data_IF_324572946955
#
_entry.id   IF_324572946955
#
_cell.length_a   1.000
_cell.length_b   1.000
_cell.length_c   1.000
_cell.angle_alpha   90.00
_cell.angle_beta   90.00
_cell.angle_gamma   90.00
#
_symmetry.space_group_name_H-M   'P 1'
#
loop_
_entity.id
_entity.type
_entity.pdbx_description
1 polymer ?
#
# COMPACT_ATOMS: atom_id res chain seq x y z
N UNK A 1 36.98 -15.81 9.33
CA UNK A 1 36.54 -15.60 8.12
C UNK A 1 35.88 -17.27 7.54
N UNK A 2 34.59 -17.68 6.80
CA UNK A 2 34.84 -19.02 6.52
C UNK A 2 34.95 -19.30 5.36
N UNK A 3 35.25 -20.55 4.51
CA UNK A 3 36.01 -20.85 3.29
C UNK A 3 34.34 -20.37 2.28
N UNK A 4 34.64 -19.77 1.31
CA UNK A 4 33.64 -19.86 0.36
C UNK A 4 32.65 -20.76 0.11
N UNK A 5 31.35 -20.17 -0.15
CA UNK A 5 30.18 -21.14 -0.89
C UNK A 5 29.43 -20.27 -1.78
N UNK A 6 29.42 -21.45 -2.88
CA UNK A 6 28.31 -20.73 -3.82
C UNK A 6 26.77 -21.09 -3.18
N UNK A 7 26.30 -19.97 -3.55
CA UNK A 7 25.26 -19.66 -3.29
C UNK A 7 24.04 -20.62 -3.50
N UNK A 8 22.73 -21.39 -3.17
CA UNK A 8 22.21 -21.81 -3.60
C UNK A 8 21.09 -21.33 -4.92
N UNK A 9 21.03 -20.34 -4.18
CA UNK A 9 19.71 -19.41 -5.18
C UNK A 9 20.94 -18.52 -5.93
N UNK A 10 20.91 -18.57 -7.43
CA UNK A 10 22.09 -18.06 -7.68
C UNK A 10 21.29 -17.09 -8.75
N UNK A 11 21.08 -16.02 -8.77
CA UNK A 11 20.42 -14.81 -9.66
C UNK A 11 20.70 -15.68 -11.45
N UNK A 12 19.89 -15.26 -11.81
CA UNK A 12 19.74 -15.57 -13.68
C UNK A 12 20.83 -14.82 -14.34
N UNK A 13 21.25 -14.73 -15.81
CA UNK A 13 22.00 -13.73 -16.74
C UNK A 13 21.93 -13.02 -16.84
N UNK A 14 20.21 -12.54 -17.13
CA UNK A 14 19.42 -10.99 -16.80
C UNK A 14 19.05 -10.39 -15.57
N UNK A 15 19.35 -10.90 -14.52
CA UNK A 15 18.75 -10.67 -13.13
C UNK A 15 20.07 -9.65 -13.11
N UNK A 16 19.62 -8.26 -12.01
CA UNK A 16 20.45 -7.35 -12.17
C UNK A 16 20.72 -7.12 -10.91
N UNK A 17 19.98 -7.80 -9.69
CA UNK A 17 20.08 -7.90 -8.52
C UNK A 17 19.80 -9.62 -7.75
N UNK A 18 19.71 -9.88 -7.03
CA UNK A 18 19.75 -10.91 -5.95
C UNK A 18 19.67 -10.52 -4.38
N UNK A 19 18.91 -11.05 -4.04
CA UNK A 19 18.61 -10.44 -2.31
C UNK A 19 18.86 -11.82 -1.31
N UNK A 20 20.15 -11.67 -0.91
CA UNK A 20 20.22 -12.51 0.34
C UNK A 20 19.85 -12.26 2.07
N UNK A 21 19.08 -13.54 2.32
CA UNK A 21 18.81 -13.48 3.68
C UNK A 21 19.60 -14.19 4.50
N UNK A 22 20.51 -12.82 5.46
CA UNK A 22 21.46 -13.67 6.54
C UNK A 22 20.88 -14.00 7.70
N UNK A 23 21.90 -14.35 8.47
CA UNK A 23 21.34 -15.21 10.32
C UNK A 23 22.10 -13.61 10.64
N UNK A 24 20.90 -12.88 11.32
CA UNK A 24 20.92 -12.09 12.88
C UNK A 24 22.62 -12.63 13.37
N UNK A 25 23.52 -11.40 13.55
CA UNK A 25 24.60 -11.39 14.61
C UNK A 25 26.11 -11.85 13.34
N UNK A 26 25.71 -12.32 12.40
CA UNK A 26 26.83 -12.67 11.05
C UNK A 26 27.32 -11.36 10.25
N UNK A 27 28.19 -11.78 9.75
CA UNK A 27 29.09 -10.75 8.97
C UNK A 27 29.08 -12.15 7.05
N UNK A 28 28.86 -11.29 6.01
CA UNK A 28 28.70 -12.19 5.02
C UNK A 28 29.84 -11.10 4.00
N UNK A 29 30.31 -12.02 3.16
CA UNK A 29 30.69 -11.10 1.67
C UNK A 29 30.93 -11.80 0.60
N UNK A 30 30.40 -10.73 -0.06
CA UNK A 30 29.89 -11.12 -1.46
C UNK A 30 30.86 -11.12 -2.32
N UNK A 31 31.08 -11.94 -3.79
CA UNK A 31 31.77 -11.84 -5.00
C UNK A 31 30.85 -12.91 -6.34
N UNK A 32 31.37 -12.18 -7.18
CA UNK A 32 30.35 -12.40 -7.98
C UNK A 32 31.39 -13.09 -9.40
N UNK A 33 31.05 -13.58 -10.21
CA UNK A 33 31.81 -14.17 -11.44
C UNK A 33 30.76 -14.55 -12.29
N UNK A 34 31.23 -14.47 -13.70
CA UNK A 34 30.61 -15.10 -14.62
C UNK A 34 30.53 -16.54 -15.25
N UNK A 35 28.96 -17.04 -15.73
CA UNK A 35 29.25 -18.60 -15.72
C UNK A 35 28.54 -18.31 -17.16
N UNK A 36 29.28 -19.29 -18.47
CA UNK A 36 28.50 -19.57 -19.19
C UNK A 36 27.48 -20.55 -19.60
N UNK A 37 26.58 -20.20 -20.36
CA UNK A 37 25.84 -21.65 -20.37
C UNK A 37 25.64 -23.15 -20.49
N UNK A 38 27.36 -23.40 -20.74
CA UNK A 38 27.86 -24.76 -20.60
C UNK A 38 28.21 -24.85 -19.28
N UNK A 39 28.33 -24.18 -18.00
CA UNK A 39 28.81 -24.37 -17.08
C UNK A 39 30.41 -23.82 -16.93
N UNK A 40 31.09 -23.23 -17.91
CA UNK A 40 32.60 -22.33 -18.04
C UNK A 40 32.35 -21.22 -16.72
N UNK A 41 33.08 -21.07 -16.22
CA UNK A 41 33.65 -19.94 -15.20
C UNK A 41 34.71 -18.97 -15.25
N UNK A 42 34.47 -17.73 -15.66
CA UNK A 42 35.36 -16.44 -15.34
C UNK A 42 36.12 -16.87 -14.31
N UNK A 43 37.28 -15.86 -13.97
CA UNK A 43 37.55 -15.12 -12.45
C UNK A 43 36.44 -14.67 -11.98
N UNK A 44 36.81 -14.60 -10.54
CA UNK A 44 35.99 -13.95 -9.54
C UNK A 44 37.02 -12.24 -9.68
N UNK A 45 35.60 -11.13 -9.48
CA UNK A 45 36.31 -10.09 -9.60
C UNK A 45 37.16 -9.83 -8.29
N UNK A 46 37.87 -9.10 -8.63
CA UNK A 46 38.99 -8.23 -7.78
C UNK A 46 38.30 -7.87 -6.14
N UNK A 47 36.89 -6.89 -6.74
CA UNK A 47 36.12 -6.60 -5.68
C UNK A 47 35.36 -7.47 -4.69
N UNK A 48 35.40 -7.43 -3.63
CA UNK A 48 34.30 -8.33 -2.74
C UNK A 48 34.00 -6.94 -1.61
N UNK A 49 32.40 -6.87 -1.43
CA UNK A 49 31.87 -6.53 -0.77
C UNK A 49 31.29 -7.26 0.34
N UNK A 50 31.49 -6.37 1.53
CA UNK A 50 31.18 -7.31 2.99
C UNK A 50 30.29 -6.67 3.55
N UNK A 51 29.24 -6.94 4.27
CA UNK A 51 28.18 -6.49 5.49
C UNK A 51 27.77 -7.00 6.32
N UNK A 52 27.97 -6.74 7.48
CA UNK A 52 26.36 -7.33 8.60
C UNK A 52 25.43 -7.71 9.07
N UNK A 53 24.83 -8.63 8.69
CA UNK A 53 23.37 -8.37 9.70
C UNK A 53 23.75 -8.34 11.43
N UNK A 54 22.74 -7.58 11.99
CA UNK A 54 22.84 -7.46 13.20
C UNK A 54 22.49 -8.15 13.80
N UNK A 55 22.65 -8.24 15.31
CA UNK A 55 22.22 -9.43 16.08
C UNK A 55 20.84 -9.20 16.99
N UNK A 56 20.59 -7.81 16.81
CA UNK A 56 19.28 -7.48 17.03
C UNK A 56 19.01 -6.64 15.87
N UNK A 57 17.24 -6.43 16.16
CA UNK A 57 16.73 -5.17 15.41
C UNK A 57 16.65 -3.87 16.64
N UNK A 58 16.29 -2.99 16.08
CA UNK A 58 15.36 -1.44 16.72
C UNK A 58 14.21 -1.96 16.66
N UNK A 59 13.15 -2.56 17.19
CA UNK A 59 11.79 -2.02 17.25
C UNK A 59 11.33 -0.72 16.98
N UNK A 60 10.14 -0.63 16.67
CA UNK A 60 10.18 0.92 16.13
C UNK A 60 9.15 1.42 17.21
N UNK A 61 8.30 2.27 16.76
CA UNK A 61 7.51 3.03 17.82
C UNK A 61 6.44 2.94 18.11
N UNK A 62 5.87 1.71 17.98
CA UNK A 62 4.38 0.78 18.13
C UNK A 62 4.50 -0.22 19.08
N UNK A 63 5.92 -0.68 19.22
CA UNK A 63 5.95 -2.23 20.22
C UNK A 63 6.05 -1.69 21.60
N UNK A 64 5.94 -0.22 21.69
CA UNK A 64 6.07 0.44 23.33
C UNK A 64 6.53 -0.73 24.43
N UNK A 65 5.36 -1.64 25.28
CA UNK A 65 5.31 -2.01 26.13
C UNK A 65 4.84 -3.65 25.61
N UNK A 66 5.73 -4.81 26.28
CA UNK A 66 5.33 -6.12 25.55
C UNK A 66 3.80 -7.01 26.10
N UNK A 67 2.87 -7.29 25.23
CA UNK A 67 3.17 -7.75 23.50
C UNK A 67 3.38 -6.35 22.70
N UNK A 68 3.26 -5.39 23.23
CA UNK A 68 3.33 -4.41 22.23
C UNK A 68 1.72 -4.07 20.95
N UNK A 69 2.03 -4.04 19.77
CA UNK A 69 1.04 -4.04 18.59
C UNK A 69 1.42 -6.01 18.41
N UNK A 70 2.28 -6.51 19.04
CA UNK A 70 2.75 -7.91 18.29
C UNK A 70 1.03 -9.03 19.10
N UNK A 71 0.58 -7.82 19.68
CA UNK A 71 -1.09 -8.61 19.81
C UNK A 71 -1.55 -7.91 19.89
N UNK A 72 -3.59 -8.31 19.40
CA UNK A 72 -4.39 -7.43 19.56
C UNK A 72 -4.61 -6.44 20.52
N UNK A 73 -4.41 -6.80 21.64
CA UNK A 73 -4.80 -5.99 22.95
C UNK A 73 -3.86 -4.81 23.37
N UNK A 74 -2.81 -4.26 21.99
CA UNK A 74 -2.35 -3.23 22.49
C UNK A 74 -1.91 -3.07 20.73
N UNK A 75 -2.56 -3.07 19.98
CA UNK A 75 -3.36 -3.01 18.53
C UNK A 75 -2.90 -1.27 18.37
N UNK A 76 -1.78 -0.96 17.29
CA UNK A 76 -1.40 0.32 17.33
C UNK A 76 -2.50 1.16 16.20
N UNK A 77 -3.22 2.94 16.86
CA UNK A 77 -4.09 3.29 16.65
C UNK A 77 -3.94 4.14 14.96
N UNK A 78 -4.32 3.14 14.30
CA UNK A 78 -4.06 3.92 12.40
C UNK A 78 -4.79 5.19 12.55
N UNK A 79 -4.81 6.04 12.09
CA UNK A 79 -5.76 7.67 11.55
C UNK A 79 -5.70 7.53 9.98
N UNK A 80 -7.30 7.12 9.21
CA UNK A 80 -7.58 6.98 8.25
C UNK A 80 -7.14 8.07 6.95
N UNK A 81 -6.20 7.52 6.39
CA UNK A 81 -5.61 8.65 5.55
C UNK A 81 -4.21 9.05 5.81
N UNK A 82 -3.32 8.41 7.13
CA UNK A 82 -2.21 8.70 7.67
C UNK A 82 -1.38 6.91 7.20
N UNK A 83 -0.44 7.06 6.74
CA UNK A 83 0.34 6.00 6.71
C UNK A 83 0.91 5.67 7.87
N UNK A 84 0.98 4.37 8.19
CA UNK A 84 1.88 4.38 9.25
C UNK A 84 3.80 3.56 9.07
N UNK A 85 4.54 3.76 9.21
CA UNK A 85 6.09 2.99 9.25
C UNK A 85 5.68 1.79 10.14
N UNK A 86 6.68 0.67 9.89
CA UNK A 86 6.14 -0.21 11.19
C UNK A 86 7.72 -1.06 9.99
N UNK A 87 7.87 -1.77 11.58
CA UNK A 87 9.18 -2.91 10.80
C UNK A 87 9.04 -4.11 11.36
N UNK A 88 9.68 -4.93 10.84
CA UNK A 88 9.75 -6.31 11.35
C UNK A 88 11.29 -6.61 12.33
N UNK A 89 10.57 -6.62 13.45
CA UNK A 89 11.49 -6.58 15.15
C UNK A 89 10.54 -7.58 15.77
N UNK A 90 10.71 -9.11 16.16
CA UNK A 90 12.18 -9.79 16.18
C UNK A 90 11.73 -10.11 14.55
N UNK A 91 12.57 -11.80 14.64
CA UNK A 91 12.09 -13.16 13.28
C UNK A 91 10.50 -13.58 13.90
N UNK A 92 9.27 -13.58 13.21
CA UNK A 92 8.34 -13.98 13.36
C UNK A 92 7.16 -12.72 13.95
N UNK A 93 7.58 -11.65 13.81
CA UNK A 93 6.40 -10.25 14.50
C UNK A 93 5.32 -10.16 14.07
N UNK A 94 4.79 -9.21 14.15
CA UNK A 94 3.16 -9.41 13.84
C UNK A 94 2.27 -8.41 14.36
N UNK A 95 2.52 -7.07 13.28
CA UNK A 95 1.86 -5.84 13.70
C UNK A 95 0.43 -5.57 13.82
N UNK A 96 -0.31 -5.51 15.00
CA UNK A 96 -2.07 -5.16 15.06
C UNK A 96 -2.40 -3.46 15.05
N UNK A 97 -2.78 -3.19 13.90
CA UNK A 97 -3.57 -1.57 14.22
C UNK A 97 -4.63 -1.26 14.17
N UNK A 98 -5.29 -0.59 14.65
CA UNK A 98 -6.57 -0.52 14.74
C UNK A 98 -6.91 0.69 14.39
N UNK A 99 -8.35 1.26 13.87
CA UNK A 99 -8.87 2.27 13.31
C UNK A 99 -10.78 2.32 13.33
N UNK A 100 -10.94 3.50 13.59
CA UNK A 100 -12.35 3.71 14.09
C UNK A 100 -12.95 3.95 12.30
N UNK A 101 -13.82 3.39 11.91
CA UNK A 101 -14.44 3.51 10.95
C UNK A 101 -16.04 3.94 10.93
N UNK A 102 -16.85 4.21 10.03
CA UNK A 102 -18.41 4.55 9.95
C UNK A 102 -18.77 3.74 8.45
N UNK A 103 -20.01 3.16 8.62
CA UNK A 103 -20.75 2.70 8.34
C UNK A 103 -21.12 2.97 6.71
N UNK A 104 -20.76 2.35 5.52
CA UNK A 104 -20.55 2.46 4.08
C UNK A 104 -19.66 3.74 3.35
N UNK A 105 -18.62 3.88 4.26
CA UNK A 105 -17.54 3.76 3.81
C UNK A 105 -16.74 3.71 2.87
N UNK A 106 -16.03 4.01 2.04
CA UNK A 106 -15.68 3.18 1.11
C UNK A 106 -13.84 3.18 1.27
N UNK A 107 -13.26 1.99 1.79
CA UNK A 107 -11.92 1.79 2.33
C UNK A 107 -10.82 1.17 1.23
N UNK A 108 -9.49 1.96 0.85
CA UNK A 108 -8.78 0.93 0.58
C UNK A 108 -7.60 0.91 2.01
N UNK A 109 -7.16 -0.66 1.91
CA UNK A 109 -5.99 -0.77 3.00
C UNK A 109 -5.12 -1.24 2.07
N UNK A 110 -3.69 -0.86 2.19
CA UNK A 110 -2.49 -1.15 1.11
C UNK A 110 -1.56 -0.89 2.10
N UNK A 111 -0.85 -2.19 1.63
CA UNK A 111 1.16 -2.00 2.23
C UNK A 111 1.96 -2.06 1.56
N UNK A 112 2.93 -1.33 1.75
CA UNK A 112 4.18 -0.81 0.39
C UNK A 112 5.15 -1.25 1.24
N UNK A 113 6.13 -2.24 0.93
CA UNK A 113 7.52 -2.13 1.08
C UNK A 113 8.17 -0.93 1.15
N UNK A 114 8.97 -1.02 2.31
CA UNK A 114 9.82 0.39 2.38
C UNK A 114 11.41 0.02 2.17
N UNK A 115 11.83 -0.76 2.72
CA UNK A 115 13.01 -2.02 2.36
C UNK A 115 12.81 -2.74 1.49
N UNK A 116 13.81 -3.64 0.63
CA UNK A 116 14.17 -4.56 -0.02
C UNK A 116 13.17 -6.35 0.76
N UNK A 117 12.69 -7.18 0.67
CA UNK A 117 11.92 -8.17 1.01
C UNK A 117 10.93 -8.11 2.13
N UNK A 118 10.35 -6.53 2.67
CA UNK A 118 9.60 -6.41 3.59
C UNK A 118 7.76 -6.89 3.46
N UNK A 119 7.55 -6.92 2.12
CA UNK A 119 6.12 -7.33 1.67
C UNK A 119 5.79 -7.66 3.01
N UNK A 120 4.42 -7.36 3.19
CA UNK A 120 3.32 -7.58 4.42
C UNK A 120 2.31 -8.19 3.84
N UNK A 121 1.68 -9.11 4.48
CA UNK A 121 0.23 -9.83 4.19
C UNK A 121 -0.36 -9.17 5.43
N UNK A 122 -1.74 -8.05 4.66
CA UNK A 122 -2.57 -8.11 5.05
C UNK A 122 -4.42 -8.67 6.01
N UNK A 123 -4.27 -8.85 6.80
CA UNK A 123 -5.67 -9.69 7.25
C UNK A 123 -6.51 -8.59 7.72
N UNK A 124 -7.98 -7.93 7.63
CA UNK A 124 -8.46 -7.21 7.84
C UNK A 124 -9.50 -7.70 8.61
N UNK A 125 -9.73 -7.65 10.56
CA UNK A 125 -10.61 -8.51 11.16
C UNK A 125 -11.79 -7.10 11.58
N UNK A 126 -12.92 -8.32 12.36
CA UNK A 126 -14.45 -7.15 12.76
C UNK A 126 -13.90 -6.04 13.60
N UNK A 127 -14.78 -5.70 14.31
CA UNK A 127 -14.85 -5.18 15.62
C UNK A 127 -14.50 -6.17 16.60
N UNK A 128 -14.72 -6.92 16.73
CA UNK A 128 -15.05 -8.49 17.25
C UNK A 128 -13.78 -8.63 18.03
N UNK A 129 -12.36 -8.64 16.86
CA UNK A 129 -11.08 -8.50 16.96
C UNK A 129 -10.78 -9.98 16.65
N UNK A 130 -12.23 -11.10 15.79
CA UNK A 130 -11.74 -12.07 15.84
C UNK A 130 -12.10 -12.29 14.21
N UNK A 131 -13.44 -11.89 14.21
CA UNK A 131 -13.71 -12.49 12.54
C UNK A 131 -13.31 -11.79 11.12
N UNK A 132 -12.33 -12.57 10.78
CA UNK A 132 -11.64 -12.00 9.78
C UNK A 132 -12.45 -11.63 8.29
N UNK A 133 -12.72 -10.44 8.27
CA UNK A 133 -13.52 -10.12 7.11
C UNK A 133 -12.90 -9.97 5.56
N UNK A 134 -11.17 -10.28 5.66
CA UNK A 134 -10.52 -10.10 3.96
C UNK A 134 -9.31 -10.35 4.49
N UNK A 135 -8.47 -10.72 3.27
CA UNK A 135 -6.97 -10.31 3.14
C UNK A 135 -6.24 -10.50 2.31
N UNK A 136 -5.27 -9.43 1.72
CA UNK A 136 -4.73 -9.41 0.96
C UNK A 136 -2.92 -9.53 1.11
N UNK A 137 -2.55 -10.36 0.03
CA UNK A 137 -1.20 -11.13 0.46
C UNK A 137 -0.16 -10.23 -1.29
N UNK A 138 0.65 -9.45 -1.67
CA UNK A 138 1.56 -9.36 -2.15
C UNK A 138 2.05 -10.62 -3.13
N UNK A 139 2.51 -9.90 -4.93
CA UNK A 139 3.25 -10.71 -5.53
C UNK A 139 4.26 -11.75 -5.00
N UNK A 140 5.19 -10.93 -4.02
CA UNK A 140 6.41 -11.55 -3.58
C UNK A 140 6.51 -9.98 -2.78
N UNK A 141 7.46 -10.50 -1.95
CA UNK A 141 8.14 -10.21 -0.58
C UNK A 141 8.53 -8.37 -1.07
N UNK A 142 8.76 -8.14 -2.59
CA UNK A 142 8.78 -6.65 -2.83
C UNK A 142 7.66 -5.93 -3.17
N UNK A 143 6.81 -6.53 -3.41
CA UNK A 143 5.47 -6.36 -4.00
C UNK A 143 4.71 -5.53 -2.66
N UNK A 144 3.58 -4.43 -3.27
CA UNK A 144 2.31 -4.02 -2.13
C UNK A 144 1.20 -5.12 -2.58
N UNK A 145 0.91 -4.81 -1.46
CA UNK A 145 -0.18 -5.67 -1.20
C UNK A 145 -1.75 -4.56 -0.91
N UNK A 146 -2.76 -5.07 -1.75
CA UNK A 146 -4.26 -4.31 -1.23
C UNK A 146 -5.34 -4.98 -1.37
N UNK A 147 -6.57 -4.51 -0.59
CA UNK A 147 -7.91 -4.68 -0.41
C UNK A 147 -8.95 -3.79 -0.37
N UNK A 148 -9.86 -3.88 -1.24
CA UNK A 148 -11.21 -2.73 -1.42
C UNK A 148 -12.13 -3.36 -0.22
N UNK A 149 -12.87 -2.31 0.69
CA UNK A 149 -13.73 -3.20 1.77
C UNK A 149 -14.66 -1.68 2.17
N UNK A 150 -16.09 -2.36 2.06
CA UNK A 150 -16.81 -1.42 3.13
C UNK A 150 -17.45 -1.45 3.88
N UNK A 151 -17.15 -0.99 4.75
CA UNK A 151 -17.37 -0.79 5.91
C UNK A 151 -18.97 -1.08 6.16
N UNK A 152 -19.34 -1.74 7.14
CA UNK A 152 -20.74 -2.79 7.44
C UNK A 152 -21.07 -1.87 8.91
N UNK A 153 -20.66 -1.99 9.56
CA UNK A 153 -21.17 -0.72 10.80
C UNK A 153 -19.84 0.13 11.22
N UNK A 154 -20.84 1.34 11.74
CA UNK A 154 -19.99 1.94 12.67
C UNK A 154 -19.06 0.79 13.88
N UNK A 155 -17.69 1.55 13.97
CA UNK A 155 -16.79 0.28 14.87
C UNK A 155 -15.54 0.71 15.00
N UNK A 156 -14.55 0.16 15.51
CA UNK A 156 -13.02 0.03 15.83
C UNK A 156 -12.93 -1.71 14.75
N UNK A 157 -12.15 -1.33 13.59
CA UNK A 157 -11.33 -2.61 13.14
C UNK A 157 -10.58 -2.86 13.11
N UNK A 158 -9.88 -3.95 13.10
CA UNK A 158 -8.75 -4.23 13.17
C UNK A 158 -7.48 -5.09 11.92
N UNK A 159 -6.38 -4.59 11.70
CA UNK A 159 -6.11 -5.17 10.67
C UNK A 159 -4.80 -5.84 11.54
N UNK A 160 -4.35 -7.10 11.12
CA UNK A 160 -2.79 -8.21 11.23
C UNK A 160 -2.27 -7.40 10.24
N UNK A 161 -0.66 -7.37 10.56
CA UNK A 161 0.42 -7.49 9.45
C UNK A 161 0.78 -8.61 9.86
N UNK A 162 1.46 -9.31 8.40
CA UNK A 162 3.35 -10.18 8.95
C UNK A 162 3.81 -10.82 8.11
N UNK A 163 5.15 -10.65 7.80
CA UNK A 163 5.67 -10.81 6.89
C UNK A 163 5.20 -11.85 6.11
N UNK A 164 5.53 -11.59 4.64
CA UNK A 164 5.62 -12.54 3.49
C UNK A 164 6.76 -14.09 4.27
N UNK A 165 7.75 -13.61 4.76
CA UNK A 165 8.64 -14.53 4.97
C UNK A 165 8.63 -14.12 6.50
N UNK A 166 8.32 -15.38 7.39
CA UNK A 166 8.42 -15.10 9.07
C UNK A 166 9.97 -14.98 9.43
N UNK A 167 11.08 -15.22 8.75
CA UNK A 167 12.48 -15.03 9.13
C UNK A 167 12.83 -13.69 8.86
N UNK A 168 12.29 -12.75 8.28
CA UNK A 168 12.68 -11.30 8.31
C UNK A 168 12.65 -10.71 9.34
N UNK A 169 13.73 -10.42 9.68
CA UNK A 169 13.55 -9.68 11.34
C UNK A 169 15.22 -8.39 10.64
N UNK A 170 14.80 -6.89 11.56
CA UNK A 170 16.29 -6.68 10.74
C UNK A 170 15.46 -4.62 11.53
N UNK A 171 16.72 -3.92 11.91
CA UNK A 171 16.81 -2.19 12.30
C UNK A 171 16.47 -1.49 10.45
N UNK A 172 16.65 -2.74 9.39
CA UNK A 172 16.33 -2.22 7.76
C UNK A 172 15.05 -3.07 7.45
N UNK A 173 13.87 -3.71 8.14
CA UNK A 173 12.48 -3.70 7.33
C UNK A 173 11.78 -3.23 7.36
N UNK A 174 11.70 -2.09 6.95
CA UNK A 174 10.87 -1.30 7.10
C UNK A 174 9.36 -1.49 6.18
N UNK A 175 8.08 -1.47 6.72
CA UNK A 175 7.14 -1.68 5.63
C UNK A 175 6.23 -0.13 6.04
N UNK A 176 5.52 0.20 5.31
CA UNK A 176 4.05 1.43 5.07
C UNK A 176 2.67 0.83 5.40
N UNK A 177 1.57 0.86 6.02
CA UNK A 177 0.67 0.69 6.33
C UNK A 177 -0.38 1.74 6.10
N UNK A 178 -1.36 1.50 5.16
CA UNK A 178 -2.36 2.93 5.18
C UNK A 178 -3.80 2.59 5.17
N UNK A 179 -4.43 2.79 5.26
CA UNK A 179 -5.76 2.88 5.67
C UNK A 179 -6.66 4.30 4.81
N UNK A 180 -7.01 4.24 3.46
CA UNK A 180 -7.56 5.69 2.60
C UNK A 180 -9.29 5.26 2.14
N UNK A 181 -9.97 6.42 2.49
CA UNK A 181 -11.28 6.53 2.36
C UNK A 181 -10.93 6.62 0.47
N UNK A 182 -11.83 5.96 -0.25
CA UNK A 182 -11.75 5.80 -1.66
C UNK A 182 -12.77 7.06 -2.09
N UNK A 183 -12.44 8.02 -3.08
CA UNK A 183 -12.89 9.11 -3.70
C UNK A 183 -14.83 8.59 -4.58
N UNK A 184 -15.79 8.65 -3.42
CA UNK A 184 -16.79 8.37 -4.15
C UNK A 184 -17.30 9.34 -4.76
N UNK A 185 -17.41 9.40 -6.49
CA UNK A 185 -18.46 10.50 -7.35
C UNK A 185 -19.79 10.34 -7.00
N UNK A 186 -20.30 11.66 -6.26
CA UNK A 186 -21.69 11.26 -6.12
C UNK A 186 -22.57 11.23 -6.90
N UNK A 187 -23.11 9.43 -7.90
CA UNK A 187 -23.83 9.74 -8.46
C UNK A 187 -25.74 10.70 -8.26
N UNK A 188 -25.30 11.64 -8.46
CA UNK A 188 -26.20 12.35 -8.49
C UNK A 188 -27.58 11.55 -9.55
N UNK A 189 -28.20 11.71 -9.05
CA UNK A 189 -29.53 11.01 -9.91
C UNK A 189 -29.87 12.48 -11.18
N UNK A 190 -29.60 11.83 -12.11
CA UNK A 190 -29.85 13.01 -13.58
C UNK A 190 -31.15 12.93 -13.31
N UNK A 191 -31.84 13.46 -12.93
CA UNK A 191 -33.29 14.46 -12.51
C UNK A 191 -33.36 14.73 -14.21
N UNK A 192 -33.70 13.64 -14.89
CA UNK A 192 -34.21 14.05 -16.40
C UNK A 192 -35.49 14.46 -15.84
N UNK A 193 -35.47 15.70 -16.00
CA UNK A 193 -36.86 16.49 -15.67
C UNK A 193 -37.60 16.38 -17.01
N UNK A 194 -38.91 15.59 -16.90
CA UNK A 194 -39.68 15.00 -18.04
C UNK A 194 -40.17 16.20 -17.51
N UNK A 195 -40.79 16.78 -18.32
CA UNK A 195 -41.90 17.85 -18.65
C UNK A 195 -43.14 17.36 -18.93
N UNK A 196 -43.67 17.06 -17.54
CA UNK A 196 -45.19 16.65 -17.68
C UNK A 196 -46.06 18.01 -17.77
N UNK A 197 -46.40 17.91 -19.41
CA UNK A 197 -47.16 19.09 -19.24
C UNK A 197 -48.86 18.68 -18.58
N UNK A 198 -49.22 19.63 -17.85
CA UNK A 198 -50.43 19.39 -17.14
C UNK A 198 -51.53 20.19 -18.48
N UNK A 199 -52.09 18.91 -18.94
CA UNK A 199 -53.41 19.85 -19.78
C UNK A 199 -54.93 19.89 -18.57
N UNK A 200 -54.43 21.27 -18.15
CA UNK A 200 -55.39 22.46 -17.08
C UNK A 200 -55.85 23.18 -18.45
N UNK A 201 -57.18 22.74 -18.80
CA UNK A 201 -57.81 24.34 -19.20
C UNK A 201 -57.75 25.37 -18.92
N UNK A 202 -57.71 26.22 -19.74
CA UNK A 202 -58.40 27.71 -19.47
C UNK A 202 -58.20 28.32 -18.60
N UNK A 203 -57.26 29.31 -19.44
CA UNK A 203 -56.83 30.59 -18.47
C UNK A 203 -55.58 31.74 -18.80
N UNK A 204 -55.95 32.76 -19.26
CA UNK A 204 -54.81 33.49 -20.32
C UNK A 204 -53.91 34.33 -19.03
N UNK A 205 -52.36 34.29 -19.31
CA UNK A 205 -51.94 35.06 -18.70
C UNK A 205 -50.77 35.44 -19.74
N UNK A 206 -50.53 36.85 -20.08
CA UNK A 206 -49.70 37.54 -20.75
C UNK A 206 -48.20 37.14 -20.51
N UNK A 207 -46.99 37.03 -21.00
CA UNK A 207 -45.95 37.33 -20.57
C UNK A 207 -45.41 37.98 -21.72
N UNK A 208 -44.66 38.86 -21.64
CA UNK A 208 -44.20 40.04 -22.38
C UNK A 208 -42.53 39.62 -22.65
N UNK A 209 -42.01 38.99 -23.57
CA UNK A 209 -40.55 38.91 -23.87
C UNK A 209 -40.12 40.37 -24.20
N UNK A 210 -39.55 40.64 -23.78
CA UNK A 210 -38.33 41.92 -24.09
C UNK A 210 -37.26 41.32 -24.66
N UNK A 211 -37.35 41.48 -26.03
CA UNK A 211 -36.06 41.27 -27.10
C UNK A 211 -35.45 42.34 -27.24
N UNK A 212 -34.15 42.52 -26.36
CA UNK A 212 -32.84 43.13 -26.69
C UNK A 212 -32.08 42.55 -27.50
N UNK A 213 -32.02 43.70 -28.95
CA UNK A 213 -31.68 43.47 -29.72
C UNK A 213 -30.53 43.95 -29.81
N UNK A 214 -29.26 43.82 -29.87
CA UNK A 214 -27.89 43.68 -29.98
C UNK A 214 -27.57 43.65 -31.14
N UNK A 215 -27.59 44.90 -32.37
CA UNK A 215 -26.89 45.28 -33.64
C UNK A 215 -25.46 44.67 -33.27
N UNK A 216 -24.61 43.77 -34.71
CA UNK A 216 -23.21 43.61 -34.62
C UNK A 216 -23.03 44.77 -35.77
N UNK A 217 -21.81 45.38 -35.25
CA UNK A 217 -21.39 46.41 -36.44
C UNK A 217 -20.10 46.23 -36.80
N UNK A 218 -19.50 45.06 -37.74
CA UNK A 218 -18.66 45.29 -38.41
C UNK A 218 -18.42 46.35 -39.13
N UNK A 219 -17.08 46.85 -38.96
CA UNK A 219 -16.41 47.75 -39.92
C UNK A 219 -14.53 47.71 -40.01
N UNK A 220 -14.39 46.36 -40.88
CA UNK A 220 -12.62 46.95 -40.71
C UNK A 220 -12.61 48.34 -41.93
N UNK A 221 -11.41 48.97 -42.26
CA UNK A 221 -10.65 49.31 -43.18
C UNK A 221 -9.46 49.12 -43.40
N UNK A 222 -8.74 48.93 -44.47
CA UNK A 222 -7.58 48.71 -44.35
C UNK A 222 -6.84 50.07 -44.42
N UNK A 223 -4.87 49.92 -44.46
CA UNK A 223 -3.64 50.78 -45.10
C UNK A 223 -3.04 49.57 -45.74
N UNK A 224 -2.26 50.55 -46.86
CA UNK A 224 -1.48 50.08 -47.71
C UNK A 224 -0.66 50.53 -47.00
#
# INVERSE_FOLDING_TARGET
GGDWADWATQPAGEDRSAGYSGELGHSYAFRVRGVTPTGKTGEYAQSTTATMVSAGCQEDEYEGTTPGDDDISGAAPLEIGTAQQHNWCPAGDVDWVAFQATAGQNLRLTTSPVDSGTGAIEMLYDSDGVTLLGSASPADDASEASMDWTVPADGVYYVRYTPVNGQIAGSTTYYQALVQAQSSLPTSPLVCGGIVIPLAAGGAYLVSSKLLNRKKTAKRPGWK
#
